data_IF_727686399057
#
_entry.id   IF_727686399057
#
_cell.length_a   1.000
_cell.length_b   1.000
_cell.length_c   1.000
_cell.angle_alpha   90.00
_cell.angle_beta   90.00
_cell.angle_gamma   90.00
#
_symmetry.space_group_name_H-M   'P 1'
#
loop_
_entity.id
_entity.type
_entity.pdbx_description
1 polymer ?
#
# COMPACT_ATOMS: atom_id res chain seq x y z
N UNK A 1 34.34 -27.47 -42.37
CA UNK A 1 33.23 -27.80 -41.24
C UNK A 1 34.31 -27.64 -39.97
N UNK A 2 33.96 -26.48 -39.64
CA UNK A 2 35.42 -25.93 -38.31
C UNK A 2 35.21 -24.58 -37.39
N UNK A 3 34.31 -23.69 -38.26
CA UNK A 3 33.97 -22.55 -37.12
C UNK A 3 32.98 -22.51 -35.98
N UNK A 4 32.29 -23.39 -35.75
CA UNK A 4 30.92 -23.83 -34.92
C UNK A 4 31.29 -24.18 -33.61
N UNK A 5 32.77 -24.83 -33.14
CA UNK A 5 33.11 -24.82 -32.30
C UNK A 5 34.08 -23.56 -31.69
N UNK A 6 34.71 -22.76 -32.65
CA UNK A 6 35.41 -21.34 -31.90
C UNK A 6 33.92 -20.43 -31.39
N UNK A 7 33.46 -20.39 -32.06
CA UNK A 7 32.00 -19.12 -31.93
C UNK A 7 31.82 -19.50 -31.02
N UNK A 8 31.31 -20.83 -30.11
CA UNK A 8 30.54 -21.21 -29.12
C UNK A 8 31.56 -20.85 -27.99
N UNK A 9 32.54 -21.47 -28.05
CA UNK A 9 33.78 -21.31 -27.27
C UNK A 9 33.93 -19.68 -26.89
N UNK A 10 34.10 -18.85 -27.80
CA UNK A 10 34.22 -17.40 -27.70
C UNK A 10 32.76 -16.66 -26.89
N UNK A 11 32.16 -17.37 -26.91
CA UNK A 11 30.82 -16.89 -26.73
C UNK A 11 30.60 -17.48 -24.98
N UNK A 12 30.83 -18.56 -24.60
CA UNK A 12 30.76 -18.96 -23.38
C UNK A 12 32.08 -18.35 -22.73
N UNK A 13 33.01 -18.06 -23.02
CA UNK A 13 34.27 -17.16 -22.56
C UNK A 13 33.62 -15.72 -22.37
N UNK A 14 32.80 -15.10 -23.02
CA UNK A 14 32.68 -14.05 -23.28
C UNK A 14 31.27 -13.83 -21.93
N UNK A 15 30.63 -14.42 -21.95
CA UNK A 15 29.59 -15.11 -20.75
C UNK A 15 30.07 -15.05 -19.30
N UNK A 16 30.80 -15.97 -19.22
CA UNK A 16 31.93 -15.96 -18.38
C UNK A 16 32.63 -14.88 -17.56
N UNK A 17 33.23 -14.36 -18.49
CA UNK A 17 33.71 -13.33 -18.10
C UNK A 17 32.36 -11.99 -17.53
N UNK A 18 31.45 -11.82 -17.99
CA UNK A 18 30.24 -10.88 -18.06
C UNK A 18 29.39 -11.30 -16.58
N UNK A 19 29.44 -12.31 -16.45
CA UNK A 19 29.29 -12.74 -15.07
C UNK A 19 30.26 -12.41 -13.64
N UNK A 20 31.16 -12.74 -14.21
CA UNK A 20 32.23 -12.68 -13.50
C UNK A 20 32.70 -11.25 -12.76
N UNK A 21 32.56 -10.27 -13.55
CA UNK A 21 32.78 -8.99 -13.64
C UNK A 21 31.59 -8.14 -12.97
N UNK A 22 30.62 -8.78 -13.35
CA UNK A 22 29.14 -7.87 -12.48
C UNK A 22 29.72 -8.97 -11.14
N UNK A 23 29.87 -9.32 -10.62
CA UNK A 23 30.19 -10.41 -9.30
C UNK A 23 31.03 -9.78 -8.88
N UNK A 24 32.57 -9.34 -9.33
CA UNK A 24 33.43 -8.58 -8.75
C UNK A 24 33.12 -6.69 -8.54
N UNK A 25 32.54 -6.41 -9.21
CA UNK A 25 31.89 -4.98 -9.36
C UNK A 25 30.72 -5.12 -7.71
N UNK A 26 29.69 -5.96 -8.04
CA UNK A 26 29.03 -6.05 -6.74
C UNK A 26 29.51 -6.46 -5.44
N UNK A 27 30.56 -7.11 -5.64
CA UNK A 27 30.86 -7.29 -4.19
C UNK A 27 32.57 -6.72 -3.55
N UNK A 28 32.86 -5.79 -4.62
CA UNK A 28 33.55 -4.82 -4.43
C UNK A 28 33.33 -4.02 -4.35
N UNK A 29 32.12 -3.15 -4.59
CA UNK A 29 30.95 -1.96 -4.23
C UNK A 29 31.03 -1.54 -3.07
N UNK A 30 31.74 -0.11 -2.76
CA UNK A 30 31.69 0.15 -0.91
C UNK A 30 30.39 -0.23 -1.14
N UNK A 31 29.92 -0.37 0.41
CA UNK A 31 28.70 -0.64 0.78
C UNK A 31 28.91 0.45 1.83
N UNK A 32 29.40 2.13 1.31
CA UNK A 32 29.61 3.03 1.92
C UNK A 32 28.31 4.07 1.94
N UNK A 33 27.03 3.77 2.36
CA UNK A 33 25.74 4.03 2.46
C UNK A 33 25.79 4.55 4.49
N UNK A 34 26.36 5.48 4.41
CA UNK A 34 26.18 6.39 5.27
C UNK A 34 24.64 6.65 6.09
N UNK A 35 24.71 5.90 6.87
CA UNK A 35 23.08 5.95 6.84
C UNK A 35 23.38 7.43 8.12
N UNK A 36 22.39 8.08 7.87
CA UNK A 36 22.67 9.81 8.70
C UNK A 36 22.49 9.50 10.29
N UNK A 37 23.54 9.40 11.08
CA UNK A 37 23.23 9.39 12.22
C UNK A 37 22.43 10.50 12.75
N UNK A 38 21.92 10.66 14.17
CA UNK A 38 20.83 11.66 14.68
C UNK A 38 21.40 13.15 15.15
N UNK A 39 21.85 14.05 13.87
CA UNK A 39 21.50 15.23 14.64
C UNK A 39 20.68 15.43 15.98
N UNK A 40 21.68 15.99 16.92
CA UNK A 40 20.65 16.75 18.42
C UNK A 40 20.15 18.17 17.65
N UNK A 41 19.33 18.13 16.98
CA UNK A 41 18.74 19.54 16.98
C UNK A 41 17.11 19.22 17.33
N UNK A 42 16.52 20.20 18.82
CA UNK A 42 15.29 20.29 19.19
C UNK A 42 14.56 21.02 17.78
N UNK A 43 14.04 20.56 16.97
CA UNK A 43 13.45 21.75 16.13
C UNK A 43 11.88 20.83 15.58
N UNK A 44 10.44 21.46 16.60
CA UNK A 44 9.20 20.92 16.25
C UNK A 44 9.03 21.13 14.50
N UNK A 45 9.17 20.34 14.27
CA UNK A 45 8.29 19.62 12.69
C UNK A 45 7.27 20.14 12.61
N UNK A 46 6.41 21.12 12.23
CA UNK A 46 5.25 21.65 11.64
C UNK A 46 4.93 21.49 10.19
N UNK A 47 4.01 20.50 9.29
CA UNK A 47 4.15 20.09 8.51
C UNK A 47 2.68 21.12 7.87
N UNK A 48 3.19 21.98 7.69
CA UNK A 48 1.98 23.00 6.45
C UNK A 48 1.55 22.28 5.59
N UNK A 49 -0.22 21.71 5.64
CA UNK A 49 -1.29 21.31 5.08
C UNK A 49 -1.35 22.25 3.67
N UNK A 50 -0.93 21.82 2.33
CA UNK A 50 -1.29 22.16 0.92
C UNK A 50 -2.83 23.14 1.09
N UNK A 51 -3.69 22.84 2.07
CA UNK A 51 -5.55 23.34 1.88
C UNK A 51 -5.35 23.88 3.13
N UNK A 52 -5.70 25.22 3.05
CA UNK A 52 -6.45 26.00 4.68
C UNK A 52 -7.02 25.51 5.22
N UNK A 53 -7.51 25.26 6.08
CA UNK A 53 -8.48 24.64 7.54
C UNK A 53 -9.18 25.66 8.07
N UNK A 54 -10.55 25.20 7.76
CA UNK A 54 -11.68 26.30 8.82
C UNK A 54 -11.07 26.09 9.97
N UNK A 55 -10.86 27.24 10.91
CA UNK A 55 -10.64 27.84 12.15
C UNK A 55 -12.14 27.54 12.90
N UNK A 56 -12.30 26.18 13.73
CA UNK A 56 -12.96 25.77 14.66
C UNK A 56 -13.32 24.44 14.55
N UNK A 57 -12.70 23.58 15.34
CA UNK A 57 -13.32 22.69 16.48
C UNK A 57 -12.29 22.34 17.44
N UNK A 58 -13.00 22.53 18.67
CA UNK A 58 -12.57 22.42 20.20
C UNK A 58 -11.29 21.06 20.41
N UNK A 59 -10.62 21.30 20.57
CA UNK A 59 -9.52 20.72 21.48
C UNK A 59 -10.53 19.59 22.32
N UNK A 60 -11.20 19.08 22.56
CA UNK A 60 -11.79 17.85 23.37
C UNK A 60 -11.43 16.37 23.14
N UNK A 61 -11.03 16.26 24.84
CA UNK A 61 -11.09 14.30 25.01
C UNK A 61 -9.45 14.54 25.36
N UNK A 62 -9.38 14.09 26.33
CA UNK A 62 -8.01 13.50 27.37
C UNK A 62 -8.12 12.15 26.28
N UNK A 63 -7.11 12.29 25.18
CA UNK A 63 -7.36 10.94 24.45
C UNK A 63 -6.38 10.11 24.49
N UNK A 64 -7.39 8.68 24.18
CA UNK A 64 -6.59 7.89 24.15
C UNK A 64 -5.67 7.41 22.83
N UNK A 65 -4.51 7.28 22.97
CA UNK A 65 -3.80 6.98 21.65
C UNK A 65 -4.56 6.30 20.76
N UNK A 66 -4.48 7.01 19.29
CA UNK A 66 -5.15 7.10 18.38
C UNK A 66 -4.62 5.97 17.65
N UNK A 67 -3.99 4.86 17.82
CA UNK A 67 -3.59 3.65 17.58
C UNK A 67 -4.34 3.39 16.49
N UNK A 68 -3.22 2.75 15.15
CA UNK A 68 -3.92 1.89 14.22
C UNK A 68 -3.16 0.61 14.08
N UNK A 69 -3.89 -0.27 13.22
CA UNK A 69 -3.54 -1.28 12.81
C UNK A 69 -2.97 -1.31 11.37
N UNK A 70 -2.08 -2.06 11.72
CA UNK A 70 -1.10 -2.55 10.58
C UNK A 70 -1.80 -3.67 9.47
N UNK A 71 -2.00 -3.65 8.45
CA UNK A 71 -2.66 -4.38 7.90
C UNK A 71 -1.71 -4.94 6.15
N UNK A 72 -1.25 -6.00 6.33
CA UNK A 72 -0.50 -6.09 4.77
C UNK A 72 -1.05 -7.52 3.90
N UNK A 73 -1.51 -6.48 2.68
CA UNK A 73 -2.39 -7.89 1.78
C UNK A 73 -0.88 -8.89 1.01
N UNK A 74 -0.57 -10.27 1.06
CA UNK A 74 0.20 -10.67 0.50
C UNK A 74 -0.50 -12.12 -0.23
N UNK A 75 0.13 -12.13 -1.44
CA UNK A 75 0.13 -14.13 -1.85
C UNK A 75 1.45 -14.68 -0.82
N UNK A 76 1.18 -16.14 -1.36
CA UNK A 76 2.21 -16.84 -0.67
C UNK A 76 3.30 -17.40 -2.00
N UNK A 77 3.19 -16.24 -2.44
CA UNK A 77 4.83 -16.68 -2.86
C UNK A 77 5.74 -16.26 -2.15
N UNK A 78 7.22 -16.88 -2.63
CA UNK A 78 8.06 -16.70 -2.25
C UNK A 78 8.69 -15.24 -1.82
N UNK A 79 8.36 -14.42 -2.47
CA UNK A 79 8.70 -12.85 -2.60
C UNK A 79 8.11 -12.17 -1.96
N UNK A 80 6.49 -12.17 -1.56
CA UNK A 80 5.92 -11.57 -0.73
C UNK A 80 6.07 -12.04 0.94
N UNK A 81 6.32 -13.52 0.78
CA UNK A 81 6.79 -14.06 2.14
C UNK A 81 8.26 -13.35 2.68
N UNK A 82 9.20 -13.35 2.13
CA UNK A 82 10.60 -12.59 2.51
C UNK A 82 10.23 -10.89 2.96
N UNK A 83 9.16 -10.44 2.09
CA UNK A 83 9.06 -8.96 2.42
C UNK A 83 8.21 -8.50 3.48
N UNK A 84 7.14 -9.53 4.01
CA UNK A 84 6.59 -9.93 4.89
C UNK A 84 7.07 -9.58 6.52
N UNK A 85 8.00 -10.98 6.25
CA UNK A 85 8.70 -10.90 7.29
C UNK A 85 10.18 -9.56 7.72
N UNK A 86 10.47 -9.34 6.63
CA UNK A 86 10.82 -8.15 7.02
C UNK A 86 10.39 -6.78 7.97
N UNK A 87 9.25 -6.45 6.98
CA UNK A 87 8.08 -5.62 6.96
C UNK A 87 7.73 -6.13 8.77
N UNK A 88 7.74 -6.94 8.87
CA UNK A 88 7.03 -7.47 10.75
C UNK A 88 8.10 -7.26 11.33
N UNK A 89 9.32 -7.91 11.05
CA UNK A 89 10.53 -7.46 11.91
C UNK A 89 10.82 -6.22 12.62
N UNK A 90 10.83 -5.41 11.31
CA UNK A 90 10.87 -3.51 11.37
C UNK A 90 9.33 -3.04 12.27
N UNK A 91 8.08 -3.45 11.58
CA UNK A 91 7.41 -3.31 12.53
C UNK A 91 7.35 -3.19 14.41
N UNK A 92 7.53 -4.68 14.45
CA UNK A 92 7.83 -4.93 16.48
C UNK A 92 9.05 -4.40 16.39
N UNK A 93 10.09 -3.59 16.05
CA UNK A 93 11.13 -2.63 16.82
C UNK A 93 10.82 -1.32 17.03
N UNK A 94 9.45 -0.79 15.78
CA UNK A 94 9.31 0.44 15.57
C UNK A 94 8.05 0.58 16.91
N UNK A 95 7.27 -0.11 16.56
CA UNK A 95 5.37 -0.37 17.72
C UNK A 95 6.55 0.24 19.15
N UNK A 96 7.65 -0.49 19.93
CA UNK A 96 8.01 -0.37 20.94
C UNK A 96 8.64 0.67 21.36
N UNK A 97 9.20 1.93 20.06
CA UNK A 97 9.73 3.31 20.36
C UNK A 97 8.49 3.69 21.42
N UNK A 98 8.73 4.96 22.12
CA UNK A 98 7.92 6.07 22.59
C UNK A 98 7.42 6.91 21.82
N UNK A 99 6.10 7.33 22.07
CA UNK A 99 4.83 7.63 21.10
C UNK A 99 4.96 7.07 19.96
N UNK A 100 4.90 5.83 19.95
CA UNK A 100 4.25 4.91 18.34
C UNK A 100 2.95 4.81 18.44
N UNK A 101 2.09 5.07 17.33
CA UNK A 101 0.74 5.08 17.73
C UNK A 101 0.22 3.95 16.92
N UNK A 102 1.73 2.89 16.46
CA UNK A 102 1.25 1.87 15.86
C UNK A 102 0.69 0.68 17.14
N UNK A 103 -0.23 -0.18 16.52
CA UNK A 103 -1.41 -0.88 17.38
C UNK A 103 -0.89 -2.55 16.92
N UNK A 104 -1.68 -3.60 16.64
CA UNK A 104 -1.74 -4.97 15.52
C UNK A 104 -1.32 -4.74 14.43
N UNK A 105 -0.86 -5.71 14.07
CA UNK A 105 -0.20 -6.00 12.47
C UNK A 105 -1.29 -7.38 12.05
N UNK A 106 -1.23 -7.91 11.00
CA UNK A 106 -2.03 -8.49 10.71
C UNK A 106 -1.35 -8.94 8.81
N UNK A 107 -0.67 -9.97 8.46
CA UNK A 107 -0.94 -9.82 7.40
C UNK A 107 -1.49 -10.83 6.49
N UNK A 108 -2.47 -10.76 5.60
CA UNK A 108 -4.04 -10.83 5.16
C UNK A 108 -3.42 -11.85 3.93
N UNK A 109 -3.46 -12.87 3.95
CA UNK A 109 -2.95 -14.12 3.49
C UNK A 109 -3.69 -14.38 2.14
N UNK A 110 -4.24 -13.99 1.32
CA UNK A 110 -5.32 -14.07 0.40
C UNK A 110 -4.71 -15.47 -0.98
N UNK A 111 -4.20 -16.55 -0.10
CA UNK A 111 -4.13 -17.61 -1.16
C UNK A 111 -5.04 -18.61 -0.90
N UNK A 112 -6.35 -18.26 -0.34
CA UNK A 112 -7.03 -19.48 0.64
C UNK A 112 -6.19 -20.63 1.07
N UNK A 113 -5.19 -20.73 1.71
CA UNK A 113 -3.98 -21.86 2.11
C UNK A 113 -3.39 -20.78 3.44
N UNK A 114 -3.82 -21.76 4.47
CA UNK A 114 -2.43 -21.34 5.66
C UNK A 114 -1.22 -21.70 5.14
N UNK A 115 0.02 -21.02 5.74
CA UNK A 115 1.18 -21.26 5.66
C UNK A 115 2.00 -21.66 6.21
N UNK A 116 3.42 -21.82 6.81
CA UNK A 116 4.74 -22.26 7.97
C UNK A 116 4.14 -20.55 8.70
N UNK A 117 4.16 -19.48 7.86
CA UNK A 117 4.93 -18.19 8.40
C UNK A 117 3.64 -17.67 9.65
N UNK A 118 2.76 -18.21 9.27
CA UNK A 118 1.72 -18.07 10.34
C UNK A 118 1.89 -18.15 12.13
N UNK A 119 2.73 -18.87 12.08
CA UNK A 119 3.71 -19.54 13.75
C UNK A 119 4.15 -17.96 13.99
N UNK A 120 4.94 -17.20 13.18
CA UNK A 120 5.82 -15.93 12.97
C UNK A 120 4.75 -14.82 13.18
N UNK A 121 4.32 -14.50 12.20
CA UNK A 121 3.19 -13.09 11.67
C UNK A 121 2.53 -13.79 12.07
N UNK A 122 0.96 -12.93 12.89
CA UNK A 122 0.00 -12.64 12.98
C UNK A 122 -0.94 -12.89 11.50
N UNK A 123 -1.06 -13.58 10.89
CA UNK A 123 -1.97 -13.63 9.41
C UNK A 123 -3.29 -14.05 9.75
N UNK A 124 -4.12 -13.44 9.06
CA UNK A 124 -5.99 -13.74 8.62
C UNK A 124 -5.71 -14.51 6.86
N UNK A 125 -6.30 -15.68 7.14
CA UNK A 125 -6.21 -16.32 5.38
C UNK A 125 -7.74 -16.16 4.86
N UNK A 126 -7.02 -14.75 3.85
CA UNK A 126 -8.92 -14.65 2.94
C UNK A 126 -8.27 -15.94 1.93
N UNK A 127 -10.15 -16.44 1.76
CA UNK A 127 -10.12 -16.87 0.61
C UNK A 127 -9.99 -16.09 -1.22
N UNK A 128 -9.39 -16.43 -1.85
CA UNK A 128 -9.38 -15.95 -3.29
C UNK A 128 -10.27 -15.65 -4.24
N UNK A 129 -10.49 -15.03 -4.90
CA UNK A 129 -11.35 -14.49 -5.97
C UNK A 129 -12.09 -15.98 -6.83
N UNK A 130 -13.35 -16.15 -6.86
CA UNK A 130 -14.00 -17.75 -7.68
C UNK A 130 -12.73 -17.41 -8.90
N UNK A 131 -12.71 -18.56 -9.43
CA UNK A 131 -11.65 -18.61 -10.90
C UNK A 131 -12.25 -17.89 -11.86
N UNK A 132 -11.30 -17.36 -12.64
CA UNK A 132 -12.11 -16.27 -13.95
C UNK A 132 -12.42 -15.25 -13.43
N UNK A 133 -12.99 -14.89 -11.99
CA UNK A 133 -13.55 -13.74 -11.66
C UNK A 133 -12.72 -12.57 -11.99
N UNK A 134 -11.71 -12.94 -11.63
CA UNK A 134 -10.09 -11.73 -11.45
C UNK A 134 -9.64 -11.43 -13.19
N UNK A 135 -9.89 -12.19 -13.89
CA UNK A 135 -9.35 -12.32 -15.65
C UNK A 135 -8.02 -12.58 -15.74
N UNK A 136 -7.04 -12.95 -14.86
CA UNK A 136 -5.81 -13.11 -14.85
C UNK A 136 -5.32 -11.83 -14.03
N UNK A 137 -5.89 -10.84 -13.69
CA UNK A 137 -5.50 -9.18 -12.68
C UNK A 137 -6.00 -9.89 -11.02
N UNK A 138 -4.33 -10.56 -11.26
CA UNK A 138 -4.00 -11.11 -9.93
C UNK A 138 -4.95 -10.22 -8.17
N UNK A 139 -4.33 -9.07 -8.69
CA UNK A 139 -4.36 -7.81 -7.78
C UNK A 139 -5.75 -7.65 -7.19
N UNK A 140 -7.06 -8.10 -7.53
CA UNK A 140 -8.08 -8.29 -7.25
C UNK A 140 -8.61 -9.36 -6.54
N UNK A 141 -7.67 -9.98 -6.32
CA UNK A 141 -7.55 -10.60 -4.54
C UNK A 141 -7.67 -9.86 -3.26
N UNK A 142 -7.06 -8.57 -3.58
CA UNK A 142 -7.18 -7.87 -2.43
C UNK A 142 -7.79 -6.88 -2.07
N UNK A 143 -9.01 -6.63 -2.35
CA UNK A 143 -10.40 -5.94 -1.93
C UNK A 143 -11.31 -7.00 -1.33
N UNK A 144 -11.20 -7.93 -2.21
CA UNK A 144 -11.75 -9.11 -1.49
C UNK A 144 -11.44 -9.64 -0.09
N UNK A 145 -9.61 -9.59 0.02
CA UNK A 145 -9.16 -10.17 1.11
C UNK A 145 -9.65 -9.25 2.17
N UNK A 146 -9.58 -7.24 1.90
CA UNK A 146 -9.76 -6.83 2.93
C UNK A 146 -11.68 -6.89 3.19
N UNK A 147 -12.68 -7.33 2.07
CA UNK A 147 -13.67 -7.57 2.74
C UNK A 147 -13.83 -8.87 3.83
N UNK A 148 -13.54 -10.05 3.60
CA UNK A 148 -13.45 -10.84 4.43
C UNK A 148 -12.35 -10.45 5.63
N UNK A 149 -11.14 -9.52 5.54
CA UNK A 149 -11.07 -9.64 7.11
C UNK A 149 -11.42 -8.53 7.86
N UNK A 150 -12.21 -7.83 7.05
CA UNK A 150 -12.98 -6.68 7.98
C UNK A 150 -14.10 -7.44 8.68
N UNK A 151 -14.77 -8.18 7.97
CA UNK A 151 -15.94 -8.76 8.88
C UNK A 151 -15.92 -9.79 9.72
N UNK A 152 -14.55 -10.41 9.52
CA UNK A 152 -14.36 -12.22 10.41
C UNK A 152 -13.24 -11.43 11.63
N UNK A 153 -11.94 -10.74 11.62
CA UNK A 153 -11.24 -10.31 12.12
C UNK A 153 -11.56 -9.08 13.42
N UNK A 154 -11.05 -9.56 14.44
CA UNK A 154 -11.23 -8.95 15.43
C UNK A 154 -10.16 -7.84 15.74
N UNK A 155 -10.74 -6.42 15.38
CA UNK A 155 -9.75 -5.43 14.99
C UNK A 155 -9.99 -4.63 16.15
N UNK A 156 -8.84 -4.05 16.83
CA UNK A 156 -9.33 -3.66 18.41
C UNK A 156 -8.61 -1.68 17.66
N UNK A 157 -8.51 -1.59 17.04
CA UNK A 157 -8.05 -0.30 16.91
C UNK A 157 -9.05 0.43 16.03
N UNK A 158 -9.06 2.01 16.26
CA UNK A 158 -10.15 2.54 14.88
C UNK A 158 -9.72 3.23 13.87
N UNK A 159 -8.38 2.57 13.54
CA UNK A 159 -8.02 3.05 12.38
C UNK A 159 -7.17 1.98 11.86
N UNK A 160 -6.64 2.18 10.55
CA UNK A 160 -6.13 1.05 9.68
C UNK A 160 -5.09 2.06 9.29
N UNK A 161 -3.64 0.91 9.23
CA UNK A 161 -2.62 1.49 7.60
C UNK A 161 -3.28 0.56 7.12
N UNK A 162 -3.76 0.56 5.82
CA UNK A 162 -3.01 -0.08 4.80
C UNK A 162 -2.07 -0.29 4.14
N UNK A 163 -1.10 -1.73 3.95
CA UNK A 163 0.47 -1.59 3.71
C UNK A 163 0.64 -2.31 2.40
N UNK A 164 1.62 -2.53 1.79
CA UNK A 164 2.04 -3.51 1.14
C UNK A 164 3.51 -4.22 1.46
N UNK A 165 3.87 -5.60 0.72
CA UNK A 165 5.18 -6.35 1.55
C UNK A 165 6.20 -5.69 0.61
N UNK A 166 6.04 -4.65 -0.16
CA UNK A 166 7.32 -3.66 -0.23
C UNK A 166 7.65 -2.27 0.54
N UNK A 167 6.98 -2.13 1.22
CA UNK A 167 7.16 -0.96 2.47
C UNK A 167 8.14 -1.72 3.50
N UNK A 168 8.98 -1.19 4.03
CA UNK A 168 10.09 -1.21 5.51
C UNK A 168 9.68 -0.10 6.15
N UNK A 169 9.12 0.01 7.19
CA UNK A 169 9.39 0.73 8.34
C UNK A 169 10.54 1.39 9.41
N UNK A 170 10.37 2.04 8.91
CA UNK A 170 12.44 3.10 9.21
C UNK A 170 12.53 3.61 10.48
N UNK A 171 11.12 4.39 10.93
CA UNK A 171 10.61 4.99 11.93
C UNK A 171 9.32 4.50 12.68
N UNK A 172 9.11 5.75 13.77
CA UNK A 172 7.83 4.83 14.27
C UNK A 172 6.73 6.00 13.27
N UNK A 173 5.63 5.00 13.17
CA UNK A 173 4.73 6.11 12.19
C UNK A 173 3.98 6.51 12.81
N UNK A 174 3.46 7.84 12.88
CA UNK A 174 2.48 8.74 13.45
C UNK A 174 1.33 8.44 13.02
N UNK A 175 0.03 7.94 13.69
CA UNK A 175 -1.61 8.42 13.13
C UNK A 175 -1.33 10.17 12.71
N UNK A 176 -1.33 9.63 11.32
CA UNK A 176 -1.11 11.08 10.52
C UNK A 176 -3.42 11.19 9.94
N UNK A 177 -3.88 10.16 9.93
CA UNK A 177 -5.48 10.71 10.25
C UNK A 177 -5.84 11.37 11.17
N UNK A 178 -6.56 12.55 10.67
CA UNK A 178 -7.45 13.49 11.89
C UNK A 178 -8.42 13.87 11.17
N UNK A 179 -9.20 14.63 12.20
CA UNK A 179 -10.44 15.34 12.13
C UNK A 179 -11.85 14.80 10.78
N UNK A 180 -11.54 13.21 11.00
CA UNK A 180 -12.48 12.19 10.35
C UNK A 180 -11.86 11.91 9.47
N UNK A 181 -10.78 12.82 8.50
CA UNK A 181 -9.91 12.42 7.34
C UNK A 181 -9.00 11.27 7.44
N UNK A 182 -8.73 10.83 6.13
CA UNK A 182 -7.78 9.56 6.13
C UNK A 182 -6.39 10.37 5.77
N UNK A 183 -5.26 9.52 5.98
CA UNK A 183 -3.74 10.06 5.35
C UNK A 183 -3.52 9.42 4.52
N UNK A 184 -2.99 9.81 3.07
CA UNK A 184 -3.09 9.17 2.13
C UNK A 184 -1.64 9.86 1.51
N UNK A 185 -0.91 8.81 0.58
CA UNK A 185 0.36 8.81 -0.60
C UNK A 185 -0.86 9.37 -1.43
N UNK A 186 -0.24 10.77 -1.94
CA UNK A 186 -0.51 11.58 -3.69
C UNK A 186 -0.17 10.78 -4.63
N UNK A 187 -0.45 9.65 -5.47
CA UNK A 187 0.24 9.20 -6.78
C UNK A 187 0.11 10.05 -7.60
N UNK A 188 1.18 10.26 -8.35
CA UNK A 188 1.38 11.37 -9.49
C UNK A 188 0.78 10.85 -10.48
N UNK A 189 0.71 9.27 -10.86
CA UNK A 189 -0.22 8.51 -11.56
C UNK A 189 -1.73 7.82 -12.18
N UNK A 190 -2.05 8.66 -11.15
CA UNK A 190 -3.33 8.73 -10.57
C UNK A 190 -4.45 10.41 -10.79
N UNK A 191 -4.73 10.10 -11.60
CA UNK A 191 -5.07 11.22 -12.14
C UNK A 191 -6.48 11.80 -13.01
N UNK A 192 -7.58 11.68 -12.12
CA UNK A 192 -9.10 11.93 -11.82
C UNK A 192 -8.98 12.75 -13.00
N UNK A 193 -8.61 13.96 -13.08
CA UNK A 193 -9.39 14.79 -14.01
C UNK A 193 -9.09 14.55 -15.37
N UNK A 194 -8.12 13.70 -15.63
CA UNK A 194 -7.32 13.46 -17.01
C UNK A 194 -8.31 12.12 -17.32
N UNK A 195 -8.66 11.39 -16.59
CA UNK A 195 -9.62 10.24 -17.04
C UNK A 195 -10.91 10.86 -16.55
N UNK A 196 -11.38 11.81 -16.81
CA UNK A 196 -12.97 12.01 -16.35
C UNK A 196 -13.97 11.23 -17.02
N UNK A 197 -13.83 11.30 -18.49
CA UNK A 197 -14.80 10.32 -19.22
C UNK A 197 -15.28 9.51 -18.67
N UNK A 198 -14.13 8.53 -18.39
CA UNK A 198 -13.64 7.05 -17.89
C UNK A 198 -14.52 6.75 -16.62
N UNK A 199 -13.80 8.00 -15.82
CA UNK A 199 -14.40 7.62 -14.34
C UNK A 199 -15.79 7.87 -13.96
N UNK A 200 -16.69 9.29 -15.09
CA UNK A 200 -17.98 9.15 -14.35
C UNK A 200 -18.61 8.02 -14.72
N UNK A 201 -18.28 6.68 -15.38
CA UNK A 201 -19.22 5.41 -15.24
C UNK A 201 -18.76 4.75 -13.88
N UNK A 202 -18.44 5.41 -12.66
CA UNK A 202 -18.05 4.93 -11.74
C UNK A 202 -18.12 5.66 -10.53
N UNK A 203 -18.21 7.02 -11.00
CA UNK A 203 -18.63 8.73 -10.29
C UNK A 203 -19.33 9.56 -10.74
N UNK A 204 -20.76 9.30 -11.11
CA UNK A 204 -21.52 10.30 -11.69
C UNK A 204 -21.90 11.34 -11.06
N UNK A 205 -22.24 12.70 -12.41
CA UNK A 205 -21.99 13.91 -11.95
C UNK A 205 -22.73 14.38 -10.25
N UNK A 206 -23.53 13.42 -10.53
CA UNK A 206 -25.10 13.76 -9.39
C UNK A 206 -24.12 13.48 -7.72
N UNK A 207 -22.64 12.67 -7.93
CA UNK A 207 -22.28 12.79 -7.10
C UNK A 207 -21.34 13.55 -6.39
N UNK A 208 -21.04 14.47 -7.27
CA UNK A 208 -20.34 15.62 -7.26
C UNK A 208 -19.14 16.27 -8.66
N UNK A 209 -17.53 16.88 -8.25
CA UNK A 209 -17.13 17.37 -9.20
C UNK A 209 -16.25 15.86 -9.18
N UNK A 210 -15.50 15.48 -9.90
CA UNK A 210 -14.40 14.71 -10.56
C UNK A 210 -12.62 15.08 -9.66
N UNK A 211 -13.00 16.15 -9.12
CA UNK A 211 -12.08 16.52 -8.09
C UNK A 211 -11.89 16.17 -6.59
N UNK A 212 -13.18 15.59 -6.37
CA UNK A 212 -13.51 14.78 -4.73
C UNK A 212 -13.09 13.52 -5.07
N UNK A 213 -12.54 12.88 -6.11
CA UNK A 213 -11.65 12.10 -6.28
C UNK A 213 -10.17 12.12 -6.37
N UNK A 214 -9.48 11.60 -4.81
CA UNK A 214 -8.25 12.01 -4.44
C UNK A 214 -7.24 11.20 -5.36
N UNK A 215 -6.12 11.75 -5.72
CA UNK A 215 -4.90 10.96 -6.16
C UNK A 215 -4.55 9.84 -5.75
N UNK A 216 -4.99 9.08 -5.28
CA UNK A 216 -4.52 8.10 -3.69
C UNK A 216 -4.76 6.62 -4.46
N UNK A 217 -4.03 5.86 -4.21
CA UNK A 217 -4.59 3.75 -4.11
C UNK A 217 -4.41 3.77 -2.54
N UNK A 218 -5.30 2.18 -2.66
CA UNK A 218 -5.24 1.57 -1.40
C UNK A 218 -3.90 1.92 -0.19
N UNK A 219 -2.29 1.94 -0.80
CA UNK A 219 -1.63 2.34 0.25
C UNK A 219 -0.65 3.11 -0.49
N UNK A 220 -0.01 3.62 0.68
CA UNK A 220 -0.15 3.09 2.02
C UNK A 220 -1.08 4.81 2.12
N UNK A 221 -2.44 4.09 3.27
CA UNK A 221 -3.09 4.76 3.97
C UNK A 221 -3.29 4.61 5.26
N UNK A 222 -3.83 5.42 5.80
CA UNK A 222 -4.32 5.35 7.54
C UNK A 222 -5.98 5.97 7.18
N UNK A 223 -6.42 5.17 7.75
CA UNK A 223 -8.19 5.26 7.32
C UNK A 223 -8.76 4.85 8.94
N UNK A 224 -10.08 5.41 9.04
CA UNK A 224 -10.96 4.88 9.84
C UNK A 224 -11.77 3.82 9.92
N UNK A 225 -11.17 2.29 10.33
CA UNK A 225 -12.07 0.83 10.70
C UNK A 225 -13.34 1.25 9.79
N UNK A 226 -14.23 1.93 10.35
CA UNK A 226 -15.77 2.31 10.16
C UNK A 226 -15.95 2.84 8.89
N UNK A 227 -14.68 3.89 7.92
CA UNK A 227 -14.86 4.09 7.17
C UNK A 227 -14.76 2.82 6.15
N UNK A 228 -12.94 2.54 6.57
CA UNK A 228 -12.76 1.37 5.24
C UNK A 228 -13.53 0.86 5.22
N UNK A 229 -14.67 -0.28 6.12
CA UNK A 229 -15.73 -1.10 6.29
C UNK A 229 -17.10 -0.74 5.33
N UNK A 230 -16.99 0.50 5.28
CA UNK A 230 -18.01 1.08 3.99
C UNK A 230 -17.41 0.48 2.30
N UNK A 231 -15.89 1.40 2.74
CA UNK A 231 -15.16 1.23 1.37
C UNK A 231 -14.98 0.05 0.78
N UNK A 232 -14.58 -0.87 1.58
CA UNK A 232 -14.11 -2.19 1.11
C UNK A 232 -15.23 -3.14 0.04
N UNK A 233 -16.32 -2.95 0.68
CA UNK A 233 -17.35 -3.76 -0.29
C UNK A 233 -17.65 -2.97 -2.03
N UNK A 234 -17.78 -1.78 -1.61
CA UNK A 234 -17.88 -0.70 -3.21
C UNK A 234 -16.11 -1.08 -3.83
N UNK A 235 -15.09 -0.79 -3.09
CA UNK A 235 -13.80 -1.03 -3.86
C UNK A 235 -13.72 -2.30 -4.79
N UNK A 236 -14.10 -3.73 -4.03
CA UNK A 236 -14.45 -4.73 -4.60
C UNK A 236 -14.98 -4.67 -5.75
N UNK A 237 -16.00 -3.89 -5.59
CA UNK A 237 -17.54 -4.09 -6.85
C UNK A 237 -16.98 -2.93 -7.68
N UNK A 238 -16.16 -2.04 -7.36
CA UNK A 238 -16.15 -1.27 -8.83
C UNK A 238 -14.65 -1.77 -9.34
N UNK A 239 -13.68 -2.05 -8.56
CA UNK A 239 -12.82 -2.95 -9.03
C UNK A 239 -13.22 -3.80 -10.27
N UNK A 240 -14.27 -4.96 -9.78
CA UNK A 240 -14.78 -5.74 -10.63
C UNK A 240 -15.43 -5.24 -12.29
N UNK A 241 -16.19 -4.42 -11.79
CA UNK A 241 -16.63 -3.61 -12.88
C UNK A 241 -15.62 -2.78 -13.59
N UNK A 242 -14.76 -2.38 -13.06
CA UNK A 242 -13.23 -1.82 -14.07
C UNK A 242 -12.80 -2.58 -14.94
N UNK A 243 -12.89 -3.33 -14.13
CA UNK A 243 -11.95 -4.84 -14.94
C UNK A 243 -12.97 -5.71 -16.03
N UNK A 244 -14.01 -5.98 -16.06
CA UNK A 244 -15.12 -5.89 -16.96
C UNK A 244 -15.08 -4.95 -18.11
N UNK A 245 -15.04 -3.79 -17.51
CA UNK A 245 -15.45 -2.86 -19.06
C UNK A 245 -14.17 -2.30 -19.65
N UNK A 246 -13.96 -2.77 -21.23
CA UNK A 246 -12.34 -3.02 -22.11
C UNK A 246 -12.05 -1.65 -22.33
N UNK A 247 -12.23 -0.57 -22.06
CA UNK A 247 -11.95 1.09 -22.31
C UNK A 247 -11.22 1.13 -20.60
N UNK A 248 -11.95 0.72 -19.71
CA UNK A 248 -11.70 0.84 -18.62
C UNK A 248 -10.11 0.35 -18.06
N UNK A 249 -10.63 -1.41 -18.66
CA UNK A 249 -9.08 -1.95 -18.30
C UNK A 249 -7.98 -1.34 -18.88
N UNK A 250 -7.90 -0.66 -19.96
CA UNK A 250 -7.00 -0.24 -21.16
C UNK A 250 -6.36 0.98 -20.52
N UNK A 251 -7.52 1.92 -20.27
CA UNK A 251 -7.20 3.02 -19.63
C UNK A 251 -6.68 2.98 -18.37
N UNK A 252 -6.62 1.98 -17.13
CA UNK A 252 -6.02 2.04 -15.97
C UNK A 252 -4.79 1.09 -16.14
N UNK A 253 -4.98 -0.39 -16.84
CA UNK A 253 -4.20 -1.30 -16.87
C UNK A 253 -3.84 -1.80 -15.29
N UNK A 254 -2.55 -1.79 -15.21
CA UNK A 254 -2.26 -2.36 -13.73
C UNK A 254 -2.87 -1.77 -12.39
N UNK A 255 -2.85 -0.44 -12.71
CA UNK A 255 -3.12 0.73 -11.38
C UNK A 255 -5.13 0.57 -11.31
N UNK A 256 -5.71 0.08 -12.05
CA UNK A 256 -7.14 -0.31 -12.17
C UNK A 256 -7.58 -0.56 -10.62
N UNK A 257 -7.08 -0.97 -10.12
CA UNK A 257 -7.41 -1.15 -8.28
C UNK A 257 -7.20 -0.24 -7.43
N UNK A 258 -6.25 0.74 -7.72
CA UNK A 258 -6.04 2.09 -7.20
C UNK A 258 -6.81 2.87 -7.76
N UNK A 259 -7.45 3.16 -8.94
CA UNK A 259 -8.47 3.75 -9.39
C UNK A 259 -10.14 3.86 -8.82
N UNK A 260 -10.01 2.36 -8.37
CA UNK A 260 -11.29 1.76 -7.80
C UNK A 260 -11.05 2.00 -6.35
N UNK A 261 -10.08 2.35 -5.42
CA UNK A 261 -10.33 2.56 -4.16
C UNK A 261 -10.14 4.10 -4.03
N UNK A 262 -9.88 4.90 -4.47
CA UNK A 262 -10.01 6.22 -4.76
C UNK A 262 -11.38 7.01 -5.35
N UNK A 263 -12.34 5.89 -5.99
CA UNK A 263 -13.82 6.45 -6.66
C UNK A 263 -14.55 5.93 -5.75
N UNK A 264 -13.98 4.56 -5.11
CA UNK A 264 -14.75 3.93 -3.65
C UNK A 264 -14.90 4.93 -2.40
N UNK A 265 -13.56 5.56 -1.90
CA UNK A 265 -13.32 6.46 -0.77
C UNK A 265 -14.39 7.55 -1.49
N UNK A 266 -14.17 8.37 -2.36
CA UNK A 266 -15.00 9.62 -2.63
C UNK A 266 -16.82 9.23 -2.84
N UNK A 267 -16.71 7.85 -2.65
CA UNK A 267 -18.51 7.60 -3.38
C UNK A 267 -18.93 7.78 -1.95
N UNK A 268 -18.20 7.28 -0.91
CA UNK A 268 -18.43 7.49 0.88
C UNK A 268 -18.32 8.35 1.44
N UNK A 269 -17.68 9.39 0.78
CA UNK A 269 -17.44 10.74 1.21
C UNK A 269 -16.10 10.60 2.24
N UNK A 270 -15.29 9.76 2.27
CA UNK A 270 -14.10 9.59 2.90
C UNK A 270 -12.78 10.49 1.99
N UNK A 271 -12.72 11.68 2.53
CA UNK A 271 -11.27 12.58 2.37
C UNK A 271 -10.13 11.98 2.53
N UNK A 272 -9.14 12.61 1.89
CA UNK A 272 -8.10 12.33 2.67
C UNK A 272 -6.82 13.55 2.67
N UNK A 273 -6.18 13.65 3.79
CA UNK A 273 -5.21 14.34 4.03
C UNK A 273 -3.83 13.82 3.55
N UNK A 274 -3.41 14.39 2.33
CA UNK A 274 -2.30 13.88 1.31
C UNK A 274 -0.65 14.26 1.85
N UNK A 275 0.21 13.40 1.59
CA UNK A 275 1.47 13.53 2.39
C UNK A 275 2.29 13.09 1.62
N UNK A 276 3.05 14.08 0.66
CA UNK A 276 4.40 13.51 -0.52
C UNK A 276 5.36 13.07 0.04
N UNK A 277 5.56 12.50 2.13
CA UNK A 277 6.73 12.42 2.36
C UNK A 277 6.64 10.93 3.36
N UNK A 278 5.35 10.57 2.66
CA UNK A 278 4.38 9.66 3.73
C UNK A 278 5.23 8.08 3.51
N UNK A 279 5.99 8.07 2.25
CA UNK A 279 6.53 6.55 1.66
C UNK A 279 7.96 6.70 2.13
N UNK A 280 8.53 8.24 1.98
CA UNK A 280 9.88 8.34 2.37
C UNK A 280 9.90 9.56 3.52
N UNK A 281 10.04 8.84 4.88
CA UNK A 281 10.30 9.85 5.91
C UNK A 281 11.58 10.15 5.94
N UNK A 282 11.58 11.49 5.30
CA UNK A 282 13.16 12.43 5.62
C UNK A 282 13.46 13.03 6.91
#
# INVERSE_FOLDING_TARGET
>A
MGCGNVFFTLLITFSVALITYNIIISSNAPLKQELPGPSRSSSSITVDPIIKMPVDKSRGGSGSKRLFHTAVTASDSVYNTWQCRVMYYWFKKMKETPNSDMGGFTRILHSGKADKHMNEIPTFVAQPLPSGMDQGYIVLNRPWAFVQWLQQADIKEDYILMSEPDHIIVKPIPNLSRDGLGAAFPFFYIEPKKYESVLRKYFPEEKGPITDIDPIGNSPVIVGKESLKKIAPTWMNVSLAMKKDPETDKAFGWVLEMYAYAVSSALHGVGNILFKDFMIQV
#
